data_IF_483375063621
#
_entry.id   IF_483375063621
#
_cell.length_a   1.000
_cell.length_b   1.000
_cell.length_c   1.000
_cell.angle_alpha   90.00
_cell.angle_beta   90.00
_cell.angle_gamma   90.00
#
_symmetry.space_group_name_H-M   'P 1'
#
loop_
_entity.id
_entity.type
_entity.pdbx_description
1 polymer ?
#
# COMPACT_ATOMS: atom_id res chain seq x y z
N UNK A 1 -55.02 -28.71 1.80
CA UNK A 1 -54.31 -29.26 2.76
C UNK A 1 -53.31 -28.67 1.79
N UNK A 2 -52.68 -27.49 2.31
CA UNK A 2 -50.84 -26.67 1.96
C UNK A 2 -50.47 -26.79 0.40
N UNK A 3 -49.86 -25.64 0.02
CA UNK A 3 -48.73 -25.61 -0.94
C UNK A 3 -47.31 -25.83 -0.19
N UNK A 4 -46.44 -25.63 -1.16
CA UNK A 4 -45.58 -24.49 -0.81
C UNK A 4 -45.16 -24.17 -2.25
N UNK A 5 -45.30 -22.41 -2.08
CA UNK A 5 -44.47 -21.63 -3.01
C UNK A 5 -42.94 -21.80 -2.43
N UNK A 6 -41.96 -21.47 -3.85
CA UNK A 6 -40.77 -21.72 -3.24
C UNK A 6 -40.46 -19.86 -2.28
N UNK A 7 -39.70 -19.37 -1.96
CA UNK A 7 -38.91 -18.53 -1.90
C UNK A 7 -37.22 -18.75 -1.98
N UNK A 8 -36.48 -18.02 -3.34
CA UNK A 8 -35.46 -17.43 -2.76
C UNK A 8 -34.38 -17.66 -2.32
N UNK A 9 -33.11 -18.14 -3.01
CA UNK A 9 -31.63 -17.67 -2.89
C UNK A 9 -31.59 -16.35 -2.14
N UNK A 10 -32.07 -16.10 -0.88
CA UNK A 10 -31.53 -14.77 -0.42
C UNK A 10 -30.34 -15.27 0.55
N UNK A 11 -28.69 -15.33 -0.68
CA UNK A 11 -27.68 -15.82 -0.16
C UNK A 11 -27.08 -14.38 0.03
N UNK A 12 -27.46 -13.07 0.53
CA UNK A 12 -26.87 -11.73 1.36
C UNK A 12 -25.06 -12.15 1.11
N UNK A 13 -24.71 -12.33 -0.08
CA UNK A 13 -23.44 -11.82 0.26
C UNK A 13 -22.89 -10.16 0.31
N UNK A 14 -23.55 -9.53 1.50
CA UNK A 14 -23.29 -8.30 2.11
C UNK A 14 -21.53 -8.84 2.13
N UNK A 15 -20.77 -8.56 1.27
CA UNK A 15 -19.41 -7.99 1.38
C UNK A 15 -19.49 -6.90 0.61
N UNK A 16 -19.46 -5.85 1.89
CA UNK A 16 -19.35 -4.40 2.17
C UNK A 16 -18.04 -4.29 1.03
N UNK A 17 -17.52 -4.00 -0.17
CA UNK A 17 -16.81 -3.72 -0.86
C UNK A 17 -17.02 -2.17 -0.98
N UNK A 18 -15.52 -1.69 -0.45
CA UNK A 18 -15.42 -0.13 -0.46
C UNK A 18 -15.21 0.02 -2.20
N UNK A 19 -16.03 0.19 -3.26
CA UNK A 19 -15.92 -0.71 -4.78
C UNK A 19 -15.42 0.71 -5.44
N UNK A 20 -16.07 1.80 -4.31
CA UNK A 20 -16.16 3.24 -5.23
C UNK A 20 -15.01 4.26 -4.44
N UNK A 21 -14.13 3.83 -3.38
CA UNK A 21 -13.24 5.11 -2.95
C UNK A 21 -11.84 4.28 -4.37
N UNK A 22 -10.98 5.41 -5.02
CA UNK A 22 -10.24 5.84 -5.71
C UNK A 22 -9.25 5.12 -5.24
N UNK A 23 -7.98 4.26 -5.63
CA UNK A 23 -7.06 3.68 -4.51
C UNK A 23 -5.94 4.92 -4.79
N UNK A 24 -5.45 4.42 -3.06
CA UNK A 24 -4.35 5.48 -2.83
C UNK A 24 -2.51 4.33 -3.24
N UNK A 25 -2.29 5.03 -4.35
CA UNK A 25 -1.17 3.92 -4.66
C UNK A 25 0.41 4.40 -4.24
N UNK A 26 1.49 3.80 -3.89
CA UNK A 26 2.35 4.68 -3.43
C UNK A 26 3.45 3.55 -4.14
N UNK A 27 4.68 4.40 -4.56
CA UNK A 27 5.80 3.99 -4.99
C UNK A 27 7.23 4.61 -4.18
N UNK A 28 7.55 3.71 -3.75
CA UNK A 28 9.00 3.65 -2.97
C UNK A 28 10.03 3.41 -3.48
N UNK A 29 10.91 4.19 -3.43
CA UNK A 29 12.66 3.98 -3.99
C UNK A 29 13.18 4.74 -2.88
N UNK A 30 14.63 4.41 -3.36
CA UNK A 30 15.97 5.00 -2.68
C UNK A 30 16.27 6.30 -2.63
N UNK A 31 15.41 7.03 -4.23
CA UNK A 31 15.38 8.36 -4.28
C UNK A 31 14.42 8.79 -5.07
N UNK A 32 13.60 9.89 -4.58
CA UNK A 32 12.18 10.46 -4.65
C UNK A 32 11.85 10.14 -6.01
N UNK A 33 13.36 10.98 -7.20
CA UNK A 33 13.25 10.99 -8.24
C UNK A 33 13.26 9.52 -9.41
N UNK A 34 13.34 8.20 -8.49
CA UNK A 34 13.51 7.03 -8.77
C UNK A 34 11.98 6.83 -9.08
N UNK A 35 11.60 6.64 -7.66
CA UNK A 35 10.06 6.31 -7.47
C UNK A 35 8.88 7.15 -8.12
N UNK A 36 9.63 8.76 -8.47
CA UNK A 36 8.55 9.28 -9.03
C UNK A 36 8.56 9.52 -10.90
N UNK A 37 9.78 8.94 -11.26
CA UNK A 37 9.56 8.23 -12.71
C UNK A 37 8.66 7.18 -12.79
N UNK A 38 9.02 6.27 -11.52
CA UNK A 38 8.07 4.73 -11.75
C UNK A 38 6.57 4.80 -11.57
N UNK A 39 6.17 6.35 -11.10
CA UNK A 39 4.67 6.39 -10.53
C UNK A 39 4.07 6.88 -11.97
N UNK A 40 4.81 8.14 -12.93
CA UNK A 40 4.69 8.28 -13.87
C UNK A 40 3.66 7.71 -14.86
N UNK A 41 3.94 6.20 -15.62
CA UNK A 41 3.47 5.34 -16.08
C UNK A 41 2.16 4.72 -15.21
N UNK A 42 2.69 5.03 -14.02
CA UNK A 42 0.80 4.37 -13.34
C UNK A 42 0.31 5.69 -13.53
N UNK A 43 0.30 6.48 -13.72
CA UNK A 43 -0.76 7.83 -13.28
C UNK A 43 -1.82 7.49 -14.34
N UNK A 44 -1.45 7.05 -15.62
CA UNK A 44 -2.20 6.98 -17.07
C UNK A 44 -3.57 8.24 -17.00
N UNK A 45 -3.28 9.44 -16.67
CA UNK A 45 -4.24 10.92 -16.42
C UNK A 45 -5.03 10.56 -15.18
N UNK A 46 -5.37 9.39 -13.81
CA UNK A 46 -5.97 9.01 -12.50
C UNK A 46 -5.83 9.95 -11.80
N UNK A 47 -4.37 11.06 -12.03
CA UNK A 47 -4.77 12.02 -10.25
C UNK A 47 -3.43 12.29 -10.09
N UNK A 48 -3.55 13.53 -9.29
CA UNK A 48 -2.15 14.13 -9.26
C UNK A 48 -0.92 13.38 -8.22
N UNK A 49 0.57 13.45 -8.81
CA UNK A 49 1.52 12.53 -8.30
C UNK A 49 2.19 13.80 -7.36
N UNK A 50 1.92 12.86 -5.82
CA UNK A 50 2.69 13.92 -5.00
C UNK A 50 4.08 12.87 -4.95
N UNK A 51 4.94 13.83 -4.46
CA UNK A 51 5.97 13.57 -4.07
C UNK A 51 6.44 13.90 -2.70
N UNK A 52 6.92 12.74 -1.91
CA UNK A 52 6.83 13.17 -0.51
C UNK A 52 8.22 12.43 0.01
N UNK A 53 9.29 13.13 0.19
CA UNK A 53 10.16 13.34 1.10
C UNK A 53 10.58 12.26 2.22
N UNK A 54 11.38 11.93 2.90
CA UNK A 54 11.63 11.23 3.67
C UNK A 54 11.22 12.19 4.83
N UNK A 55 10.46 11.81 6.30
CA UNK A 55 10.27 13.10 7.13
C UNK A 55 10.99 11.90 8.51
N UNK A 56 11.71 12.80 9.27
CA UNK A 56 11.93 11.76 10.78
C UNK A 56 10.11 11.84 11.40
N UNK A 57 9.32 12.25 10.95
CA UNK A 57 7.97 12.38 11.45
C UNK A 57 7.59 11.61 10.31
N UNK A 58 7.20 10.24 9.90
CA UNK A 58 7.00 9.63 9.07
C UNK A 58 5.21 9.41 9.28
N UNK A 59 4.79 9.51 10.78
CA UNK A 59 3.36 9.65 10.93
C UNK A 59 2.61 11.35 10.72
N UNK A 60 3.41 12.14 10.87
CA UNK A 60 3.10 13.53 10.12
C UNK A 60 2.86 13.22 8.63
N UNK A 61 4.01 13.04 7.77
CA UNK A 61 3.84 13.00 6.54
C UNK A 61 2.09 12.06 6.32
N UNK A 62 2.27 10.80 6.93
CA UNK A 62 0.97 10.27 6.74
C UNK A 62 -0.56 10.79 6.68
N UNK A 63 -0.69 11.30 7.74
CA UNK A 63 -1.75 12.42 7.85
C UNK A 63 -2.23 13.14 6.98
N UNK A 64 -0.93 13.70 6.53
CA UNK A 64 -0.52 14.99 5.62
C UNK A 64 -1.07 14.05 4.10
N UNK A 65 -0.54 12.87 3.71
CA UNK A 65 -0.80 12.03 2.46
C UNK A 65 -2.69 11.29 3.01
N UNK A 66 -3.14 11.07 4.06
CA UNK A 66 -4.18 11.29 4.28
C UNK A 66 -5.70 12.23 3.65
N UNK A 67 -5.20 13.22 4.59
CA UNK A 67 -5.56 14.42 4.28
C UNK A 67 -5.80 15.07 2.82
N UNK A 68 -5.01 14.61 1.92
CA UNK A 68 -4.85 14.46 0.56
C UNK A 68 -5.61 13.43 -0.30
N UNK A 69 -6.21 13.07 0.36
CA UNK A 69 -6.74 11.59 -0.39
C UNK A 69 -8.24 12.48 -0.79
N UNK A 70 -8.76 11.63 -2.00
CA UNK A 70 -9.72 12.92 -2.79
C UNK A 70 -11.21 11.29 -2.85
N UNK A 71 -12.40 10.97 -1.90
CA UNK A 71 -13.00 10.44 -2.28
C UNK A 71 -13.69 10.15 -4.44
N UNK A 72 -12.93 10.57 -5.33
CA UNK A 72 -13.32 11.15 -6.97
C UNK A 72 -11.73 10.53 -7.64
N UNK A 73 -10.88 11.08 -6.94
CA UNK A 73 -9.90 10.56 -7.72
C UNK A 73 -8.94 10.19 -6.85
N UNK A 74 -7.91 8.75 -7.24
CA UNK A 74 -6.80 8.05 -7.05
C UNK A 74 -5.77 9.06 -6.40
N UNK A 75 -5.09 8.75 -5.60
CA UNK A 75 -3.67 9.36 -4.90
C UNK A 75 -2.26 8.23 -5.76
N UNK A 76 -1.51 9.23 -6.55
CA UNK A 76 -0.34 8.86 -6.72
C UNK A 76 0.82 9.31 -5.63
N UNK A 77 1.59 8.75 -4.50
CA UNK A 77 2.57 9.26 -3.84
C UNK A 77 3.98 8.54 -4.73
N UNK A 78 5.33 8.80 -4.69
CA UNK A 78 6.17 8.56 -4.79
C UNK A 78 7.20 9.30 -3.79
N UNK A 79 7.63 8.23 -3.23
CA UNK A 79 8.51 8.68 -1.64
C UNK A 79 9.52 8.03 -1.59
N UNK A 80 10.64 8.45 -0.65
CA UNK A 80 11.27 7.36 -0.07
C UNK A 80 11.40 6.79 1.39
N UNK A 81 10.01 7.28 2.15
CA UNK A 81 10.14 6.84 2.82
C UNK A 81 8.60 5.59 2.92
N UNK A 82 9.10 4.37 3.60
CA UNK A 82 8.27 3.11 3.18
C UNK A 82 7.11 3.09 4.69
N UNK A 83 7.32 3.89 5.68
CA UNK A 83 6.81 4.23 6.86
C UNK A 83 5.86 5.32 6.54
N UNK A 84 5.80 6.39 5.86
CA UNK A 84 4.90 7.13 4.91
C UNK A 84 3.84 6.52 4.15
N UNK A 85 3.74 5.10 3.42
CA UNK A 85 3.20 4.53 2.76
C UNK A 85 2.33 3.52 3.65
N UNK A 86 2.03 3.20 4.99
CA UNK A 86 2.08 2.21 5.32
C UNK A 86 0.26 1.94 5.09
N UNK A 87 -0.13 3.15 5.05
CA UNK A 87 -1.73 3.53 4.78
C UNK A 87 -1.88 2.98 3.23
N UNK A 88 -1.43 3.04 2.32
CA UNK A 88 -1.72 2.51 0.69
C UNK A 88 -2.43 1.31 0.63
N UNK A 89 -2.78 1.40 -0.27
CA UNK A 89 -4.06 0.09 -0.97
C UNK A 89 -3.07 -0.38 -1.59
N UNK A 90 -2.16 -0.01 -2.34
CA UNK A 90 -1.00 -0.51 -2.73
C UNK A 90 0.47 -0.17 -3.15
N UNK A 91 1.46 -0.43 -2.62
CA UNK A 91 3.00 -0.15 -2.99
C UNK A 91 3.73 -0.88 -3.37
N UNK A 92 4.24 -0.28 -4.73
CA UNK A 92 5.74 -0.55 -5.68
C UNK A 92 6.71 -0.11 -4.96
N UNK A 93 7.92 -1.19 -4.63
CA UNK A 93 9.15 -0.70 -4.10
C UNK A 93 9.76 -1.08 -4.99
N UNK A 94 10.67 0.09 -5.44
CA UNK A 94 11.03 0.30 -6.52
C UNK A 94 12.97 0.00 -6.37
N UNK A 95 14.00 -0.44 -6.72
CA UNK A 95 15.60 -0.09 -6.68
C UNK A 95 16.15 -0.67 -8.05
N UNK A 96 17.02 0.15 -8.68
CA UNK A 96 17.53 0.31 -9.58
C UNK A 96 17.11 0.75 -10.96
N UNK A 97 16.02 1.19 -10.37
CA UNK A 97 14.96 2.08 -11.87
C UNK A 97 14.19 0.82 -11.94
N UNK A 98 13.96 -0.34 -11.50
CA UNK A 98 12.83 -1.69 -11.67
C UNK A 98 11.82 -1.56 -10.49
N UNK A 99 10.61 -2.16 -10.49
CA UNK A 99 9.80 -2.40 -9.53
C UNK A 99 10.86 -3.68 -9.10
N UNK A 100 11.15 -4.03 -7.43
CA UNK A 100 11.32 -4.93 -7.83
C UNK A 100 10.29 -5.87 -6.86
N UNK A 101 9.36 -5.28 -5.73
CA UNK A 101 7.82 -5.87 -5.00
C UNK A 101 7.16 -4.72 -5.41
N UNK A 102 5.81 -5.21 -5.15
CA UNK A 102 4.36 -4.87 -4.96
C UNK A 102 3.40 -5.54 -4.05
N UNK A 103 2.90 -4.91 -3.66
CA UNK A 103 1.54 -5.81 -3.30
C UNK A 103 1.02 -4.45 -1.90
N UNK A 104 -0.03 -5.23 -1.44
CA UNK A 104 -0.63 -4.54 0.12
C UNK A 104 0.45 -4.22 0.96
N UNK A 105 0.96 -3.28 1.47
CA UNK A 105 1.83 -2.93 2.74
C UNK A 105 1.84 -4.33 3.85
N UNK A 106 0.61 -4.90 4.67
CA UNK A 106 0.54 -5.43 4.62
C UNK A 106 1.15 -6.98 4.80
N UNK A 107 0.84 -7.47 3.32
CA UNK A 107 1.45 -8.53 2.55
C UNK A 107 3.47 -8.41 2.34
N UNK A 108 3.56 -7.18 1.77
CA UNK A 108 5.18 -6.65 1.92
C UNK A 108 5.90 -6.43 3.48
N UNK A 109 5.14 -6.44 4.43
CA UNK A 109 5.56 -7.01 5.88
C UNK A 109 5.65 -8.01 6.42
N UNK A 110 4.74 -8.86 5.70
CA UNK A 110 4.78 -10.51 6.05
C UNK A 110 5.77 -11.08 5.15
N UNK A 111 5.96 -10.55 3.89
CA UNK A 111 6.99 -11.36 3.59
C UNK A 111 8.53 -11.11 3.89
N UNK A 112 8.41 -9.89 4.86
CA UNK A 112 10.21 -9.53 4.93
C UNK A 112 11.23 -9.20 3.91
N UNK A 113 10.73 -8.40 3.28
CA UNK A 113 10.87 -8.53 1.66
C UNK A 113 12.12 -6.70 2.06
N UNK A 114 12.14 -5.87 0.66
CA UNK A 114 12.90 -4.98 0.31
C UNK A 114 12.17 -3.85 1.34
N UNK A 115 10.62 -3.53 1.38
CA UNK A 115 9.85 -2.77 1.49
C UNK A 115 9.66 -2.81 3.13
N UNK A 116 9.66 -4.68 3.90
CA UNK A 116 10.11 -4.62 5.06
C UNK A 116 11.24 -3.64 5.69
N UNK A 117 12.02 -3.84 4.95
CA UNK A 117 13.85 -3.79 5.47
C UNK A 117 13.71 -2.12 5.62
N UNK A 118 13.28 -1.86 4.63
CA UNK A 118 13.22 -0.03 4.51
C UNK A 118 12.66 0.60 5.66
N UNK A 119 11.35 0.08 5.53
CA UNK A 119 10.21 0.19 7.04
C UNK A 119 10.92 0.31 8.28
N UNK A 120 11.55 -1.20 8.46
CA UNK A 120 12.64 -0.92 9.47
C UNK A 120 13.63 -0.03 10.15
N UNK A 121 14.37 0.85 9.06
CA UNK A 121 15.38 1.23 9.02
C UNK A 121 14.86 2.44 9.14
N UNK A 122 13.53 2.93 8.67
CA UNK A 122 12.99 4.37 9.41
C UNK A 122 12.26 4.01 10.64
N UNK A 123 11.95 3.00 11.24
CA UNK A 123 11.28 3.15 12.45
C UNK A 123 12.40 2.54 13.87
N UNK A 124 13.05 2.15 13.33
CA UNK A 124 14.62 1.64 13.91
C UNK A 124 14.12 0.13 14.08
N UNK A 125 12.98 -0.52 13.80
CA UNK A 125 12.70 -1.38 13.63
C UNK A 125 13.55 -2.83 13.05
N UNK A 126 14.44 -3.62 13.46
CA UNK A 126 15.23 -4.33 12.82
C UNK A 126 14.63 -5.50 12.57
N UNK A 127 13.93 -5.17 10.79
CA UNK A 127 13.78 -6.70 10.49
C UNK A 127 15.19 -7.11 9.95
N UNK A 128 16.08 -7.33 10.08
CA UNK A 128 17.43 -7.70 9.69
C UNK A 128 17.36 -9.06 10.47
N UNK A 129 16.55 -9.83 10.07
CA UNK A 129 16.64 -11.31 10.84
C UNK A 129 15.36 -12.34 10.25
N UNK A 130 16.11 -13.50 9.49
CA UNK A 130 14.76 -14.45 9.36
C UNK A 130 14.62 -14.98 10.78
N UNK A 131 13.09 -14.65 11.26
CA UNK A 131 12.49 -15.94 12.19
C UNK A 131 13.00 -16.97 12.01
N UNK A 132 13.78 -17.95 12.64
CA UNK A 132 14.20 -19.22 13.10
C UNK A 132 12.82 -19.21 14.13
N UNK A 133 11.32 -19.29 13.36
CA UNK A 133 10.73 -19.58 14.58
C UNK A 133 9.29 -20.15 13.46
N UNK A 134 9.94 -21.96 13.31
CA UNK A 134 9.15 -22.65 12.96
C UNK A 134 9.91 -23.64 13.45
N UNK A 135 8.22 -23.88 14.90
CA UNK A 135 7.87 -24.96 15.70
C UNK A 135 8.52 -26.37 15.69
N UNK A 136 8.15 -26.82 16.69
CA UNK A 136 7.98 -28.39 17.29
C UNK A 136 8.04 -29.60 16.36
N UNK A 137 9.14 -30.48 16.33
CA UNK A 137 8.70 -31.71 16.70
C UNK A 137 10.03 -32.88 17.06
#
# INVERSE_FOLDING_TARGET
>A
MSPPESPATDADSDATTPANRPPFLAVVAPRISEAAALAGPLLHGAGPLVRAPHSSAPSQLRATLAAMRRPDAPLVVATDSAAAVRDADRVHVADGGVVVESGAPSDLLAVHGVYARCYGAELGANFAGPGKDVDDE
#
